data_IF_606570359803
#
_entry.id   IF_606570359803
#
_cell.length_a   1.000
_cell.length_b   1.000
_cell.length_c   1.000
_cell.angle_alpha   90.00
_cell.angle_beta   90.00
_cell.angle_gamma   90.00
#
_symmetry.space_group_name_H-M   'P 1'
#
loop_
_entity.id
_entity.type
_entity.pdbx_description
1 polymer ?
#
# COMPACT_ATOMS: atom_id res chain seq x y z
N UNK A 1 -11.46 36.00 64.22
CA UNK A 1 -12.08 37.32 63.10
C UNK A 1 -11.91 37.39 61.83
N UNK A 2 -12.82 36.62 61.30
CA UNK A 2 -12.82 36.34 59.55
C UNK A 2 -12.52 37.91 59.20
N UNK A 3 -11.83 38.11 58.03
CA UNK A 3 -11.29 39.26 57.56
C UNK A 3 -12.77 39.57 56.53
N UNK A 4 -13.31 40.48 56.89
CA UNK A 4 -14.61 41.20 55.61
C UNK A 4 -13.54 40.97 54.21
N UNK A 5 -12.75 41.26 54.09
CA UNK A 5 -11.81 40.89 52.95
C UNK A 5 -11.91 39.85 52.47
N UNK A 6 -11.48 39.28 53.04
CA UNK A 6 -11.46 37.55 52.97
C UNK A 6 -12.57 36.99 52.31
N UNK A 7 -14.05 37.44 52.77
CA UNK A 7 -15.25 36.86 52.57
C UNK A 7 -15.49 37.56 51.06
N UNK A 8 -15.37 39.07 51.33
CA UNK A 8 -15.37 39.61 49.61
C UNK A 8 -14.76 39.35 48.33
N UNK A 9 -13.58 38.80 49.06
CA UNK A 9 -12.11 37.84 47.74
C UNK A 9 -13.45 36.83 47.39
N UNK A 10 -13.63 36.02 48.49
CA UNK A 10 -14.16 34.24 47.91
C UNK A 10 -15.57 34.90 47.53
N UNK A 11 -16.09 35.85 47.57
CA UNK A 11 -18.05 36.09 46.68
C UNK A 11 -17.25 36.43 45.47
N UNK A 12 -16.28 37.57 44.94
CA UNK A 12 -16.06 37.84 43.85
C UNK A 12 -15.20 36.94 43.05
N UNK A 13 -15.25 35.76 43.53
CA UNK A 13 -14.74 34.44 43.39
C UNK A 13 -15.16 33.61 42.43
N UNK A 14 -16.19 33.45 43.35
CA UNK A 14 -17.49 32.90 43.08
C UNK A 14 -18.90 33.44 42.07
N UNK A 15 -18.86 34.49 42.38
CA UNK A 15 -19.18 35.77 41.04
C UNK A 15 -18.56 35.50 39.74
N UNK A 16 -17.36 35.60 39.53
CA UNK A 16 -16.27 35.52 38.62
C UNK A 16 -16.53 34.04 37.64
N UNK A 17 -16.81 33.20 38.83
CA UNK A 17 -16.88 31.29 38.23
C UNK A 17 -18.39 31.47 37.52
N UNK A 18 -19.28 31.95 38.24
CA UNK A 18 -20.74 32.05 37.44
C UNK A 18 -20.85 32.71 36.37
N UNK A 19 -20.31 34.17 36.71
CA UNK A 19 -20.55 34.71 34.91
C UNK A 19 -19.22 33.82 33.69
N UNK A 20 -18.30 32.88 34.27
CA UNK A 20 -17.76 32.55 33.68
C UNK A 20 -18.61 31.59 32.63
N UNK A 21 -19.63 30.68 33.50
CA UNK A 21 -20.37 29.29 33.46
C UNK A 21 -21.64 29.86 32.56
N UNK A 22 -22.52 31.37 33.09
CA UNK A 22 -23.41 31.75 32.29
C UNK A 22 -22.67 32.05 30.73
N UNK A 23 -21.54 32.92 30.40
CA UNK A 23 -20.80 33.27 29.11
C UNK A 23 -20.66 31.54 28.37
N UNK A 24 -20.43 31.02 28.79
CA UNK A 24 -19.97 29.45 28.40
C UNK A 24 -21.49 28.53 27.98
N UNK A 25 -22.98 28.91 28.61
CA UNK A 25 -23.73 28.56 28.63
C UNK A 25 -24.56 29.04 26.94
N UNK A 26 -23.85 30.69 26.85
CA UNK A 26 -24.76 31.36 26.14
C UNK A 26 -24.02 31.12 25.09
N UNK A 27 -22.27 31.05 25.00
CA UNK A 27 -21.79 31.04 23.49
C UNK A 27 -22.35 30.18 23.12
N UNK A 28 -22.53 28.55 24.04
CA UNK A 28 -23.25 27.18 23.61
C UNK A 28 -24.04 27.63 23.20
N UNK A 29 -25.28 28.22 23.28
CA UNK A 29 -26.79 28.20 22.58
C UNK A 29 -26.37 29.20 21.25
N UNK A 30 -26.05 30.09 21.08
CA UNK A 30 -24.97 30.59 20.11
C UNK A 30 -24.63 29.87 19.06
N UNK A 31 -23.75 29.27 19.15
CA UNK A 31 -22.91 28.21 18.02
C UNK A 31 -23.99 27.05 17.97
N UNK A 32 -25.45 26.43 18.68
CA UNK A 32 -26.24 25.46 18.51
C UNK A 32 -27.35 26.27 17.21
N UNK A 33 -27.57 27.83 17.30
CA UNK A 33 -28.34 28.38 16.21
C UNK A 33 -27.39 28.66 15.11
N UNK A 34 -26.63 29.21 15.09
CA UNK A 34 -25.21 29.58 13.62
C UNK A 34 -25.29 27.91 13.06
N UNK A 35 -24.97 26.75 14.02
CA UNK A 35 -24.90 25.36 13.46
C UNK A 35 -26.11 25.30 12.61
N UNK A 36 -27.50 25.18 13.14
CA UNK A 36 -28.95 24.88 12.48
C UNK A 36 -29.08 25.86 11.51
N UNK A 37 -28.57 26.63 11.76
CA UNK A 37 -28.73 27.97 10.20
C UNK A 37 -27.72 27.30 9.30
N UNK A 38 -26.42 26.96 9.46
CA UNK A 38 -25.38 26.60 8.65
C UNK A 38 -26.14 25.38 8.15
N UNK A 39 -26.95 24.42 8.37
CA UNK A 39 -27.53 23.20 7.91
C UNK A 39 -28.92 22.84 7.69
N UNK A 40 -29.47 24.30 7.55
CA UNK A 40 -31.02 24.95 6.85
C UNK A 40 -31.75 24.50 8.27
N UNK A 41 -31.57 24.08 8.99
CA UNK A 41 -32.57 23.53 10.29
C UNK A 41 -32.98 24.60 11.12
N UNK A 42 -33.43 25.66 10.53
CA UNK A 42 -33.62 26.75 11.69
C UNK A 42 -34.97 26.41 12.20
N UNK A 43 -35.16 26.49 13.73
CA UNK A 43 -36.61 26.58 14.56
C UNK A 43 -37.41 27.77 14.73
N UNK A 44 -38.38 27.99 14.08
CA UNK A 44 -39.59 29.24 14.72
C UNK A 44 -39.09 30.72 15.71
N UNK A 45 -38.13 29.73 16.55
CA UNK A 45 -37.74 30.88 18.00
C UNK A 45 -36.68 31.09 17.67
N UNK A 46 -35.51 30.39 16.61
CA UNK A 46 -34.13 31.04 16.55
C UNK A 46 -33.79 32.31 16.12
N UNK A 47 -34.60 33.04 15.60
CA UNK A 47 -34.45 34.53 15.58
C UNK A 47 -34.30 35.70 16.32
N UNK A 48 -35.57 35.08 17.21
CA UNK A 48 -35.40 35.88 18.42
C UNK A 48 -34.55 35.49 19.45
N UNK A 49 -34.34 33.97 19.61
CA UNK A 49 -33.02 33.40 20.63
C UNK A 49 -32.05 34.11 19.93
N UNK A 50 -31.70 34.50 18.97
CA UNK A 50 -30.34 34.70 18.12
C UNK A 50 -29.95 36.41 18.61
N UNK A 51 -30.95 37.14 18.21
CA UNK A 51 -31.08 38.05 19.01
C UNK A 51 -30.71 38.72 20.53
N UNK A 52 -31.37 37.86 21.37
CA UNK A 52 -30.77 37.92 22.38
C UNK A 52 -29.86 37.44 23.30
N UNK A 53 -29.18 36.58 22.35
CA UNK A 53 -27.85 35.42 22.69
C UNK A 53 -26.40 36.70 22.26
N UNK A 54 -26.74 36.67 20.98
CA UNK A 54 -25.94 38.23 20.20
C UNK A 54 -26.08 39.57 21.40
N UNK A 55 -27.32 39.61 21.60
CA UNK A 55 -26.76 41.16 22.84
C UNK A 55 -26.31 40.72 23.78
N UNK A 56 -26.71 39.63 24.50
CA UNK A 56 -25.82 39.08 25.80
C UNK A 56 -24.42 38.91 25.41
N UNK A 57 -24.26 38.56 24.77
CA UNK A 57 -22.21 38.30 24.33
C UNK A 57 -21.75 39.44 23.56
N UNK A 58 -22.89 40.73 23.10
CA UNK A 58 -22.56 41.75 22.77
C UNK A 58 -21.59 41.61 21.07
N UNK A 59 -21.98 40.42 20.73
CA UNK A 59 -21.85 39.70 19.33
C UNK A 59 -22.56 41.07 18.22
N UNK A 60 -21.76 40.69 17.29
CA UNK A 60 -22.61 41.56 16.03
C UNK A 60 -22.86 40.90 15.12
N UNK A 61 -23.54 41.38 13.74
CA UNK A 61 -23.60 40.36 12.53
C UNK A 61 -22.66 39.82 11.79
N UNK A 62 -21.25 40.49 11.30
CA UNK A 62 -20.28 40.45 11.49
C UNK A 62 -19.70 39.13 11.87
N UNK A 63 -19.28 39.19 13.10
CA UNK A 63 -19.36 37.72 13.96
C UNK A 63 -20.08 36.25 14.09
N UNK A 64 -21.10 37.36 13.53
CA UNK A 64 -22.13 36.07 13.15
C UNK A 64 -21.83 34.84 11.77
N UNK A 65 -21.95 36.16 10.72
CA UNK A 65 -21.10 35.49 9.48
C UNK A 65 -19.69 35.34 9.56
N UNK A 66 -18.67 35.27 10.33
CA UNK A 66 -17.76 34.76 10.66
C UNK A 66 -17.86 33.55 11.38
N UNK A 67 -18.40 33.28 12.34
CA UNK A 67 -19.42 32.35 13.02
C UNK A 67 -19.41 30.91 11.83
N UNK A 68 -20.95 31.35 11.08
CA UNK A 68 -21.11 31.08 10.14
C UNK A 68 -20.05 30.24 9.01
N UNK A 69 -18.93 31.09 8.89
CA UNK A 69 -18.18 30.90 7.72
C UNK A 69 -16.81 29.70 8.19
N UNK A 70 -16.71 30.03 9.63
CA UNK A 70 -15.94 29.26 10.76
C UNK A 70 -16.49 27.65 10.58
N UNK A 71 -17.51 27.85 11.06
CA UNK A 71 -18.23 26.15 11.07
C UNK A 71 -17.99 25.68 9.78
N UNK A 72 -18.47 26.30 8.13
CA UNK A 72 -18.54 25.84 7.35
C UNK A 72 -16.80 24.70 7.44
N UNK A 73 -15.99 25.56 7.42
CA UNK A 73 -14.52 25.23 7.44
C UNK A 73 -14.16 24.46 8.28
N UNK A 74 -14.57 24.53 9.68
CA UNK A 74 -14.20 23.15 10.35
C UNK A 74 -14.54 22.12 10.46
N UNK A 75 -16.33 22.10 9.95
CA UNK A 75 -16.77 21.19 9.42
C UNK A 75 -16.21 20.05 8.23
N UNK A 76 -15.67 21.35 7.00
CA UNK A 76 -14.42 20.97 6.07
C UNK A 76 -13.32 20.02 6.61
N UNK A 77 -12.82 20.34 6.81
CA UNK A 77 -11.34 20.35 7.95
C UNK A 77 -11.99 19.45 8.58
N UNK A 78 -12.16 18.79 9.58
CA UNK A 78 -12.22 18.05 10.35
C UNK A 78 -13.54 16.71 9.33
N UNK A 79 -13.95 16.85 8.45
CA UNK A 79 -14.33 15.54 7.64
C UNK A 79 -12.93 15.18 6.96
N UNK A 80 -12.43 15.77 6.37
CA UNK A 80 -10.95 15.83 5.23
C UNK A 80 -10.18 14.99 6.31
N UNK A 81 -9.70 15.74 7.54
CA UNK A 81 -9.10 14.91 8.61
C UNK A 81 -9.34 13.45 8.97
N UNK A 82 -10.98 13.43 9.28
CA UNK A 82 -11.40 11.82 9.76
C UNK A 82 -11.16 11.13 8.39
N UNK A 83 -11.51 11.03 7.02
CA UNK A 83 -11.68 11.02 5.91
C UNK A 83 -9.79 10.14 5.77
N UNK A 84 -9.33 11.37 6.08
CA UNK A 84 -7.25 10.90 6.02
C UNK A 84 -7.18 9.72 6.74
N UNK A 85 -7.02 10.12 7.84
CA UNK A 85 -7.28 9.54 9.40
C UNK A 85 -7.79 7.97 9.35
N UNK A 86 -9.02 7.57 8.26
CA UNK A 86 -9.45 6.37 7.60
C UNK A 86 -8.72 5.59 7.28
N UNK A 87 -8.28 6.90 5.95
CA UNK A 87 -7.52 6.12 4.72
C UNK A 87 -6.01 5.63 5.07
N UNK A 88 -5.68 6.59 5.84
CA UNK A 88 -4.30 5.75 6.75
C UNK A 88 -4.70 4.53 7.75
N UNK A 89 -5.61 4.35 8.31
CA UNK A 89 -5.82 3.03 9.43
C UNK A 89 -5.51 1.63 7.85
N UNK A 90 -4.27 0.94 7.97
CA UNK A 90 -4.09 -0.39 7.65
C UNK A 90 -3.31 0.08 6.26
N UNK A 91 -2.39 1.60 6.04
CA UNK A 91 -1.75 1.89 5.09
C UNK A 91 -0.27 1.23 5.22
N UNK A 92 0.11 1.41 6.23
CA UNK A 92 1.28 0.30 6.69
C UNK A 92 1.33 -1.22 6.13
N UNK A 93 0.54 -1.90 6.55
CA UNK A 93 -0.07 -3.04 5.75
C UNK A 93 -0.38 -2.93 4.54
N UNK A 94 -1.08 -2.35 3.74
CA UNK A 94 -1.01 -2.45 2.40
C UNK A 94 -0.26 -1.87 1.28
N UNK A 95 1.00 -1.08 2.14
CA UNK A 95 2.02 -0.70 1.54
C UNK A 95 3.08 -1.97 1.52
N UNK A 96 3.12 -2.59 2.89
CA UNK A 96 3.80 -3.65 2.75
C UNK A 96 3.71 -5.26 2.04
N UNK A 97 2.17 -5.23 1.95
CA UNK A 97 2.02 -6.06 0.65
C UNK A 97 2.11 -5.69 -0.80
N UNK A 98 1.97 -4.75 -0.99
CA UNK A 98 2.20 -4.37 -2.48
C UNK A 98 3.93 -4.65 -2.76
N UNK A 99 4.25 -4.13 -1.81
CA UNK A 99 5.95 -4.03 -2.16
C UNK A 99 6.44 -5.76 -1.81
N UNK A 100 5.73 -6.22 -1.08
CA UNK A 100 5.87 -7.92 -1.23
C UNK A 100 5.90 -8.23 -2.54
N UNK A 101 4.41 -7.77 -3.54
CA UNK A 101 4.01 -8.34 -4.57
C UNK A 101 4.68 -8.00 -5.74
N UNK A 102 5.48 -6.95 -5.93
CA UNK A 102 6.24 -6.14 -6.61
C UNK A 102 8.05 -6.86 -6.51
N UNK A 103 8.35 -7.15 -5.13
CA UNK A 103 9.46 -7.95 -5.23
C UNK A 103 9.31 -9.23 -6.01
N UNK A 104 8.04 -9.73 -6.07
CA UNK A 104 7.57 -11.56 -6.45
C UNK A 104 7.41 -11.34 -7.90
N UNK A 105 6.93 -10.39 -8.47
CA UNK A 105 7.12 -9.84 -10.01
C UNK A 105 8.13 -9.46 -10.83
N UNK A 106 9.35 -9.06 -9.89
CA UNK A 106 10.51 -8.58 -10.61
C UNK A 106 11.17 -9.85 -10.38
N UNK A 107 11.14 -10.44 -9.79
CA UNK A 107 12.07 -12.21 -9.71
C UNK A 107 11.54 -12.65 -10.85
N UNK A 108 10.15 -12.79 -11.15
CA UNK A 108 9.03 -13.85 -12.03
C UNK A 108 9.83 -13.32 -13.03
N UNK A 109 9.46 -11.94 -13.28
CA UNK A 109 10.08 -10.77 -14.75
C UNK A 109 11.56 -11.68 -15.13
N UNK A 110 12.21 -11.66 -14.29
CA UNK A 110 13.76 -12.18 -14.97
C UNK A 110 13.63 -14.07 -15.17
N UNK A 111 13.08 -14.64 -14.34
CA UNK A 111 13.17 -16.09 -14.40
C UNK A 111 12.45 -16.15 -16.10
N UNK A 112 11.42 -15.57 -16.54
CA UNK A 112 11.12 -15.52 -17.80
C UNK A 112 11.21 -14.75 -18.83
N UNK A 113 12.16 -13.83 -18.28
CA UNK A 113 13.62 -13.39 -19.53
C UNK A 113 14.83 -14.72 -19.73
N UNK A 114 14.92 -15.35 -19.34
CA UNK A 114 15.99 -16.41 -19.18
C UNK A 114 15.07 -17.34 -19.55
N UNK A 115 13.90 -17.76 -19.35
CA UNK A 115 13.40 -18.86 -19.76
C UNK A 115 13.46 -18.73 -21.48
N UNK A 116 12.82 -17.45 -21.43
CA UNK A 116 12.86 -17.24 -23.21
C UNK A 116 13.80 -17.04 -23.59
N UNK A 117 15.12 -16.41 -23.21
CA UNK A 117 16.39 -16.45 -23.97
C UNK A 117 16.47 -17.90 -24.13
N UNK A 118 17.08 -18.79 -23.18
CA UNK A 118 17.00 -20.48 -23.32
C UNK A 118 16.22 -21.06 -24.18
N UNK A 119 14.89 -20.67 -24.30
CA UNK A 119 14.20 -21.27 -25.81
C UNK A 119 14.61 -20.57 -26.65
N UNK A 120 15.15 -19.35 -27.40
CA UNK A 120 15.32 -18.52 -28.20
C UNK A 120 16.55 -19.24 -28.94
N UNK A 121 17.70 -19.88 -28.14
CA UNK A 121 18.83 -20.32 -28.52
C UNK A 121 18.80 -21.70 -29.07
N UNK A 122 17.48 -22.73 -28.76
CA UNK A 122 17.51 -23.79 -29.31
C UNK A 122 17.35 -24.25 -30.76
N UNK A 123 16.54 -23.07 -31.83
CA UNK A 123 17.05 -23.42 -33.10
C UNK A 123 19.07 -23.65 -33.49
N UNK A 124 19.49 -22.50 -32.84
CA UNK A 124 20.41 -22.41 -33.74
C UNK A 124 21.41 -23.43 -32.78
N UNK A 125 20.83 -23.67 -31.55
CA UNK A 125 22.18 -25.56 -31.07
C UNK A 125 21.31 -26.81 -31.48
N UNK A 126 20.56 -26.75 -32.30
CA UNK A 126 19.79 -27.97 -33.27
C UNK A 126 20.47 -28.02 -34.24
N UNK A 127 20.56 -26.86 -35.24
CA UNK A 127 21.28 -26.76 -36.45
C UNK A 127 23.06 -27.09 -35.97
N UNK A 128 23.81 -26.19 -35.16
CA UNK A 128 24.82 -26.53 -34.67
C UNK A 128 24.96 -28.04 -34.33
N UNK A 129 23.85 -28.82 -33.99
CA UNK A 129 23.99 -29.91 -33.37
C UNK A 129 23.90 -31.28 -35.14
N UNK A 130 22.68 -30.27 -35.66
CA UNK A 130 23.13 -31.09 -37.20
C UNK A 130 24.57 -31.28 -37.86
N UNK A 131 24.93 -30.17 -37.76
CA UNK A 131 26.41 -30.05 -38.19
C UNK A 131 27.29 -31.02 -37.64
N UNK A 132 27.67 -31.09 -36.37
CA UNK A 132 28.26 -32.10 -35.71
C UNK A 132 28.03 -33.40 -35.67
N UNK A 133 26.67 -33.50 -36.35
CA UNK A 133 26.17 -34.80 -36.80
C UNK A 133 26.82 -35.13 -38.15
N UNK A 134 26.72 -34.53 -38.80
CA UNK A 134 27.19 -34.45 -40.60
C UNK A 134 28.87 -34.76 -40.90
N UNK A 135 29.06 -33.72 -39.94
CA UNK A 135 30.49 -33.64 -39.72
C UNK A 135 31.42 -35.13 -39.25
N UNK A 136 30.74 -35.89 -38.17
CA UNK A 136 31.08 -37.19 -38.17
C UNK A 136 30.50 -37.94 -39.19
N UNK A 137 29.16 -38.22 -39.52
CA UNK A 137 29.21 -39.12 -40.50
C UNK A 137 30.14 -38.75 -41.68
N UNK A 138 30.75 -37.62 -41.83
CA UNK A 138 31.78 -37.77 -42.88
C UNK A 138 33.24 -38.41 -42.54
N UNK A 139 33.87 -38.19 -41.28
CA UNK A 139 34.96 -38.30 -40.68
C UNK A 139 34.83 -39.99 -40.18
N UNK A 140 33.89 -40.50 -39.75
CA UNK A 140 33.27 -41.76 -39.17
C UNK A 140 32.53 -42.76 -39.90
N UNK A 141 32.22 -42.74 -41.20
CA UNK A 141 31.46 -43.16 -42.05
C UNK A 141 31.13 -44.49 -41.99
N UNK A 142 32.01 -45.67 -41.20
CA UNK A 142 31.91 -46.97 -40.68
C UNK A 142 30.37 -46.64 -39.29
N UNK A 143 30.55 -45.68 -38.36
CA UNK A 143 29.31 -45.63 -37.42
C UNK A 143 27.86 -45.67 -37.90
N UNK A 144 27.81 -44.79 -39.57
CA UNK A 144 26.97 -44.05 -40.06
C UNK A 144 26.09 -45.71 -41.04
N UNK A 145 24.72 -45.15 -41.16
CA UNK A 145 24.64 -46.35 -42.49
C UNK A 145 24.11 -45.85 -43.84
N UNK A 146 24.13 -45.98 -44.93
CA UNK A 146 23.92 -45.16 -45.80
C UNK A 146 23.13 -43.94 -46.78
N UNK A 147 21.90 -44.16 -45.69
CA UNK A 147 21.13 -42.98 -45.47
C UNK A 147 21.52 -41.78 -44.38
N UNK A 148 23.05 -42.03 -43.83
CA UNK A 148 23.52 -40.68 -43.01
C UNK A 148 23.07 -40.92 -41.41
N UNK A 149 22.13 -41.72 -41.41
CA UNK A 149 22.06 -42.47 -39.73
C UNK A 149 22.75 -43.39 -39.03
N UNK A 150 22.97 -42.65 -37.76
CA UNK A 150 23.50 -44.15 -36.84
C UNK A 150 23.55 -44.96 -36.73
N UNK A 151 24.30 -46.02 -36.70
CA UNK A 151 24.40 -47.23 -36.97
C UNK A 151 23.03 -48.14 -35.84
N UNK A 152 21.70 -48.62 -36.34
CA UNK A 152 21.01 -49.56 -35.39
C UNK A 152 21.46 -49.47 -33.70
N UNK A 153 22.54 -50.52 -33.75
CA UNK A 153 23.52 -50.98 -32.93
C UNK A 153 23.95 -49.99 -31.74
N UNK A 154 23.70 -48.39 -32.30
CA UNK A 154 24.41 -47.48 -31.08
C UNK A 154 22.85 -46.54 -31.00
N UNK A 155 21.44 -47.09 -30.94
CA UNK A 155 20.54 -46.94 -30.91
C UNK A 155 19.99 -46.97 -29.01
N UNK A 156 20.72 -47.52 -28.61
CA UNK A 156 21.01 -48.02 -26.92
C UNK A 156 21.54 -46.86 -25.97
N UNK A 157 22.55 -46.88 -26.52
CA UNK A 157 23.62 -45.62 -26.22
C UNK A 157 23.08 -44.61 -26.82
N UNK A 158 22.43 -43.95 -27.30
CA UNK A 158 22.18 -43.04 -27.79
C UNK A 158 20.96 -42.63 -26.73
N UNK A 159 19.85 -43.30 -27.06
CA UNK A 159 18.67 -43.09 -26.08
C UNK A 159 18.94 -43.12 -24.64
N UNK A 160 19.81 -43.73 -24.11
CA UNK A 160 20.89 -43.63 -22.45
C UNK A 160 21.30 -41.84 -22.42
N UNK A 161 22.14 -41.63 -23.46
CA UNK A 161 22.48 -40.44 -23.49
C UNK A 161 21.63 -39.24 -23.48
N UNK A 162 20.76 -39.56 -24.30
CA UNK A 162 19.73 -38.48 -24.52
C UNK A 162 18.80 -38.52 -22.40
N UNK A 163 18.66 -39.52 -22.18
CA UNK A 163 17.64 -39.50 -20.94
C UNK A 163 18.99 -39.12 -20.22
N UNK A 164 20.14 -38.91 -20.31
CA UNK A 164 21.31 -38.29 -18.93
C UNK A 164 21.17 -37.08 -19.62
N UNK A 165 21.27 -36.43 -20.39
CA UNK A 165 21.24 -35.25 -20.64
C UNK A 165 19.65 -34.35 -20.38
N UNK A 166 18.33 -35.33 -20.62
CA UNK A 166 17.34 -34.87 -20.27
C UNK A 166 17.31 -34.60 -18.73
N UNK A 167 17.85 -35.62 -18.02
CA UNK A 167 17.99 -35.28 -16.17
C UNK A 167 18.67 -33.99 -15.83
N UNK A 168 19.79 -34.30 -16.56
CA UNK A 168 20.42 -32.75 -16.39
C UNK A 168 19.89 -31.59 -16.54
N UNK A 169 19.35 -31.67 -17.77
CA UNK A 169 18.74 -30.31 -17.61
C UNK A 169 17.21 -29.96 -17.04
N UNK A 170 16.62 -31.11 -16.27
CA UNK A 170 15.90 -31.10 -15.40
C UNK A 170 16.29 -30.08 -14.06
N UNK A 171 17.51 -30.86 -13.86
CA UNK A 171 18.42 -30.76 -12.56
C UNK A 171 18.99 -29.41 -12.54
N UNK A 172 19.10 -28.86 -13.96
CA UNK A 172 19.97 -27.66 -13.58
C UNK A 172 18.22 -26.33 -13.98
N UNK A 173 17.54 -26.90 -14.60
CA UNK A 173 16.44 -26.23 -13.91
C UNK A 173 15.55 -25.71 -13.14
N UNK A 174 15.75 -26.78 -12.17
CA UNK A 174 15.03 -26.80 -10.35
C UNK A 174 16.19 -26.13 -9.83
N UNK A 175 17.79 -26.13 -9.82
CA UNK A 175 18.44 -25.20 -9.16
C UNK A 175 18.67 -23.57 -9.47
N UNK A 176 17.98 -23.65 -11.10
CA UNK A 176 17.82 -22.02 -11.35
C UNK A 176 16.64 -21.37 -10.71
N UNK A 177 15.36 -22.44 -10.41
CA UNK A 177 14.56 -22.09 -10.26
C UNK A 177 14.60 -21.91 -8.20
N UNK A 178 15.33 -22.64 -7.89
CA UNK A 178 15.52 -22.51 -6.30
C UNK A 178 16.47 -21.46 -6.04
N UNK A 179 17.48 -20.84 -6.94
CA UNK A 179 18.30 -19.75 -7.00
C UNK A 179 17.28 -18.32 -7.13
N UNK A 180 16.56 -18.18 -8.05
CA UNK A 180 15.44 -17.36 -7.59
C UNK A 180 14.50 -17.11 -6.66
N UNK A 181 14.17 -18.33 -6.04
CA UNK A 181 13.29 -18.27 -4.85
C UNK A 181 14.29 -17.48 -3.70
N UNK A 182 15.55 -18.24 -3.65
CA UNK A 182 16.59 -17.49 -2.50
C UNK A 182 16.78 -16.12 -2.87
N UNK A 183 16.89 -15.43 -4.17
CA UNK A 183 17.12 -14.10 -3.99
C UNK A 183 15.94 -13.27 -3.47
N UNK A 184 14.25 -14.02 -4.07
CA UNK A 184 13.29 -13.39 -3.09
C UNK A 184 13.39 -12.78 -1.65
N UNK A 185 13.59 -14.62 -1.65
CA UNK A 185 13.55 -14.25 0.10
C UNK A 185 14.56 -13.24 0.78
N UNK A 186 15.70 -13.58 -0.03
CA UNK A 186 17.38 -12.56 0.61
C UNK A 186 16.67 -10.88 0.27
N UNK A 187 16.03 -10.66 -0.38
CA UNK A 187 15.63 -9.35 -0.80
C UNK A 187 14.14 -8.68 0.05
N UNK A 188 13.36 -9.68 0.56
CA UNK A 188 11.98 -9.89 1.78
C UNK A 188 12.94 -9.51 2.72
N UNK A 189 13.60 -10.18 3.11
CA UNK A 189 14.43 -10.47 4.72
C UNK A 189 15.52 -8.69 4.62
N UNK A 190 15.51 -8.56 3.96
CA UNK A 190 16.64 -7.35 3.58
C UNK A 190 15.79 -5.85 3.87
N UNK A 191 14.75 -6.13 3.43
CA UNK A 191 13.77 -5.10 3.44
C UNK A 191 13.18 -5.37 4.60
N UNK A 192 13.02 -5.91 5.61
CA UNK A 192 12.30 -6.55 7.04
C UNK A 192 10.90 -6.48 6.46
N UNK A 193 10.14 -7.69 5.04
CA UNK A 193 9.24 -8.36 4.63
C UNK A 193 9.12 -9.14 5.54
N UNK A 194 10.17 -10.02 5.26
CA UNK A 194 9.97 -11.56 5.97
C UNK A 194 11.37 -12.12 7.22
N UNK A 195 10.92 -12.87 8.07
CA UNK A 195 11.98 -12.90 8.70
C UNK A 195 13.02 -13.79 8.70
N UNK A 196 14.46 -13.69 9.04
CA UNK A 196 15.06 -15.02 8.54
C UNK A 196 14.61 -15.73 9.13
N UNK A 197 15.04 -17.28 7.95
CA UNK A 197 15.12 -18.71 8.61
C UNK A 197 16.29 -19.18 9.43
#
# INVERSE_FOLDING_TARGET
MSNLLGQVSEIRQQDAELLRQHEADDKKKFFEIVLRDHFGKTEGGDAQELLNVMQMLELTETDYANALQAIDQVCEAAAEQQRLDAAMKGQPKRYREARIKMLTANVDVKRFQREVHDESKLPSELNAAKQVVKDMAESHPMLFDESGQPLALLDPAIKQSKSERQAAAKQYSEQVKAAFDSDLQRKLVTQGLAEPE
#
